data_IF_194182624508
#
_entry.id   IF_194182624508
#
_cell.length_a   1.000
_cell.length_b   1.000
_cell.length_c   1.000
_cell.angle_alpha   90.00
_cell.angle_beta   90.00
_cell.angle_gamma   90.00
#
_symmetry.space_group_name_H-M   'P 1'
#
loop_
_entity.id
_entity.type
_entity.pdbx_description
1 polymer ?
#
# COMPACT_ATOMS: atom_id res chain seq x y z
N UNK A 1 -5.88 -1.05 -19.02
CA UNK A 1 -5.54 -1.97 -18.06
C UNK A 1 -5.07 -1.40 -16.94
N UNK A 2 -5.64 -1.55 -15.47
CA UNK A 2 -4.95 -0.55 -14.10
C UNK A 2 -3.50 -1.37 -13.74
N UNK A 3 -2.60 -0.34 -13.73
CA UNK A 3 -1.39 -0.80 -13.34
C UNK A 3 -1.25 -0.81 -11.63
N UNK A 4 -0.08 -1.71 -11.56
CA UNK A 4 -0.12 -2.10 -10.24
C UNK A 4 -0.17 -1.07 -9.21
N UNK A 5 0.84 -0.23 -9.66
CA UNK A 5 0.98 0.69 -8.34
C UNK A 5 -0.61 1.60 -8.69
N UNK A 6 -1.80 1.89 -9.22
CA UNK A 6 -2.62 1.95 -9.64
C UNK A 6 -3.65 1.55 -8.25
N UNK A 7 -3.47 0.12 -8.19
CA UNK A 7 -4.17 -0.83 -7.78
C UNK A 7 -3.81 -0.57 -5.86
N UNK A 8 -2.29 -0.78 -5.90
CA UNK A 8 -2.22 -0.38 -4.63
C UNK A 8 -2.74 0.96 -3.90
N UNK A 9 -2.58 2.24 -4.75
CA UNK A 9 -3.69 3.55 -4.35
C UNK A 9 -4.83 2.82 -4.33
N UNK A 10 -5.46 2.75 -4.98
CA UNK A 10 -7.28 2.41 -4.85
C UNK A 10 -7.23 1.38 -3.73
N UNK A 11 -6.29 0.45 -3.39
CA UNK A 11 -6.62 -0.27 -2.17
C UNK A 11 -6.20 0.56 -0.47
N UNK A 12 -5.24 1.48 -1.09
CA UNK A 12 -4.82 2.61 0.47
C UNK A 12 -5.78 3.00 0.21
N UNK A 13 -6.62 4.03 -0.38
CA UNK A 13 -7.45 4.61 -0.58
C UNK A 13 -9.00 4.23 0.08
N UNK A 14 -9.46 2.97 -0.33
CA UNK A 14 -10.79 2.56 -0.03
C UNK A 14 -10.24 2.11 1.62
N UNK A 15 -9.36 1.16 1.98
CA UNK A 15 -9.00 0.47 2.60
C UNK A 15 -8.02 1.20 4.06
N UNK A 16 -7.49 2.33 3.69
CA UNK A 16 -6.74 3.12 4.64
C UNK A 16 -5.31 3.10 4.73
N UNK A 17 -4.99 3.12 5.63
CA UNK A 17 -3.60 2.54 5.78
C UNK A 17 -3.49 0.97 6.12
N UNK A 18 -2.26 0.54 5.83
CA UNK A 18 -2.13 -0.88 5.23
C UNK A 18 -0.90 -1.18 5.60
N UNK A 19 -0.35 -2.83 6.04
CA UNK A 19 1.03 -3.46 6.37
C UNK A 19 0.93 -3.83 4.94
N UNK A 20 2.31 -4.26 4.80
CA UNK A 20 2.75 -5.30 3.66
C UNK A 20 2.12 -6.35 3.78
N UNK A 21 1.79 -6.90 4.92
CA UNK A 21 1.08 -8.21 4.70
C UNK A 21 -0.49 -8.23 4.47
N UNK A 22 -1.55 -7.43 4.74
CA UNK A 22 -2.56 -6.81 4.47
C UNK A 22 -2.65 -6.74 2.85
N UNK A 23 -1.77 -6.22 2.04
CA UNK A 23 -1.51 -5.90 0.80
C UNK A 23 -0.65 -7.39 -0.01
N UNK A 24 -0.50 -8.09 0.73
CA UNK A 24 -0.57 -9.84 0.34
C UNK A 24 -1.70 -10.69 0.50
N UNK A 25 -2.86 -10.00 1.00
CA UNK A 25 -4.44 -10.84 0.84
C UNK A 25 -4.27 -10.44 -0.11
N UNK A 26 -4.21 -9.85 -0.99
CA UNK A 26 -4.42 -9.27 -2.36
C UNK A 26 -4.15 -9.81 -3.44
N UNK A 27 -2.72 -10.42 -3.58
CA UNK A 27 -1.65 -11.15 -4.44
C UNK A 27 -2.46 -12.24 -5.17
N UNK A 28 -3.77 -13.02 -4.55
CA UNK A 28 -4.31 -13.79 -5.36
C UNK A 28 -5.64 -13.22 -5.81
N UNK A 29 -5.87 -12.12 -5.69
CA UNK A 29 -7.12 -11.16 -6.64
C UNK A 29 -6.06 -10.62 -7.73
N UNK A 30 -5.15 -10.26 -7.55
CA UNK A 30 -4.87 -9.33 -8.81
C UNK A 30 -3.46 -9.91 -9.21
N UNK A 31 -3.23 -11.16 -9.15
CA UNK A 31 -2.36 -12.00 -10.12
C UNK A 31 -1.42 -11.49 -11.14
N UNK A 32 -1.85 -10.46 -12.12
CA UNK A 32 -1.50 -10.23 -13.39
C UNK A 32 -0.93 -9.37 -13.31
N UNK A 33 -1.01 -8.33 -11.82
CA UNK A 33 -0.31 -7.27 -11.42
C UNK A 33 0.96 -7.35 -10.38
N UNK A 34 0.64 -8.32 -9.46
CA UNK A 34 1.60 -8.43 -8.03
C UNK A 34 2.06 -10.03 -8.55
N UNK A 35 3.03 -9.80 -9.47
CA UNK A 35 4.21 -10.98 -9.47
C UNK A 35 4.14 -12.14 -8.14
N UNK A 36 4.65 -11.31 -7.21
CA UNK A 36 4.90 -12.10 -5.98
C UNK A 36 5.28 -11.13 -5.10
N UNK A 37 5.42 -11.86 -3.71
CA UNK A 37 5.23 -10.58 -2.57
C UNK A 37 6.77 -9.89 -2.44
N UNK A 38 7.88 -10.27 -3.01
CA UNK A 38 9.03 -9.64 -3.48
C UNK A 38 8.68 -8.12 -4.79
N UNK A 39 7.82 -8.80 -5.05
CA UNK A 39 7.60 -7.92 -6.56
C UNK A 39 6.94 -6.78 -5.91
N UNK A 40 5.62 -6.93 -5.08
CA UNK A 40 5.16 -6.10 -4.54
C UNK A 40 6.32 -5.04 -3.73
N UNK A 41 7.09 -5.52 -2.63
CA UNK A 41 7.68 -4.81 -1.56
C UNK A 41 8.83 -3.85 -2.35
N UNK A 42 9.69 -4.66 -3.58
CA UNK A 42 10.61 -4.14 -3.47
C UNK A 42 10.49 -3.44 -5.30
N UNK A 43 9.66 -3.46 -5.75
CA UNK A 43 9.30 -3.03 -7.26
C UNK A 43 8.08 -1.89 -6.90
N UNK A 44 7.28 -2.45 -6.66
CA UNK A 44 5.75 -1.84 -6.48
C UNK A 44 5.70 -0.48 -5.23
N UNK A 45 5.87 -1.10 -4.25
CA UNK A 45 5.90 -0.29 -2.66
C UNK A 45 7.44 0.83 -2.93
N UNK A 46 8.28 0.18 -3.13
CA UNK A 46 9.45 0.82 -3.21
C UNK A 46 9.51 2.30 -4.48
N UNK A 47 8.82 1.46 -5.39
CA UNK A 47 8.36 2.83 -6.65
C UNK A 47 7.90 3.85 -6.06
N UNK A 48 6.83 3.89 -5.67
CA UNK A 48 5.81 4.87 -5.05
C UNK A 48 5.76 5.86 -3.77
N UNK A 49 7.38 4.97 -2.99
CA UNK A 49 7.73 5.55 -2.31
C UNK A 49 8.82 6.41 -2.60
N UNK A 50 9.73 6.19 -3.85
CA UNK A 50 10.50 6.69 -4.37
C UNK A 50 9.95 8.09 -4.91
N UNK A 51 8.95 7.77 -5.60
CA UNK A 51 8.14 8.51 -6.33
C UNK A 51 7.40 9.54 -5.27
N UNK A 52 7.21 9.43 -4.29
CA UNK A 52 6.84 10.87 -3.15
C UNK A 52 5.21 10.14 -2.72
N UNK A 53 4.53 9.01 -2.95
CA UNK A 53 2.95 8.57 -3.47
C UNK A 53 2.77 8.53 -1.98
N UNK A 54 3.20 7.34 -1.41
CA UNK A 54 2.99 6.79 -0.19
C UNK A 54 4.53 7.08 0.46
N UNK A 55 4.48 6.47 2.18
CA UNK A 55 5.46 6.64 3.06
C UNK A 55 4.95 5.39 4.00
N UNK A 56 6.25 4.92 4.54
CA UNK A 56 6.08 4.10 5.66
C UNK A 56 5.82 4.68 7.07
N UNK A 57 5.05 4.60 7.90
CA UNK A 57 4.65 5.04 9.56
C UNK A 57 4.76 3.88 10.02
N UNK A 58 5.05 3.75 11.19
CA UNK A 58 5.18 3.05 12.61
C UNK A 58 4.24 3.52 13.24
N UNK A 59 2.87 2.35 13.54
CA UNK A 59 1.89 2.41 14.06
C UNK A 59 2.21 1.73 15.44
N UNK A 60 2.35 1.93 16.61
CA UNK A 60 2.42 1.20 18.14
C UNK A 60 0.90 1.62 18.34
N UNK A 61 0.13 0.63 18.60
CA UNK A 61 -1.03 0.21 19.04
C UNK A 61 -0.23 -0.13 20.49
N UNK A 62 -1.08 0.82 21.55
CA UNK A 62 -1.10 0.45 22.92
C UNK A 62 -0.84 -0.92 23.80
N UNK A 63 -2.02 -1.63 23.21
CA UNK A 63 -1.99 -3.06 23.55
C UNK A 63 -0.93 -4.24 22.75
N UNK A 64 -0.16 -3.32 21.86
CA UNK A 64 0.69 -4.33 21.26
C UNK A 64 2.26 -4.23 21.78
N UNK A 65 2.90 -5.17 21.99
CA UNK A 65 4.32 -4.99 22.38
C UNK A 65 5.00 -5.02 21.52
N UNK A 66 5.25 -4.57 20.33
CA UNK A 66 5.66 -5.19 19.08
C UNK A 66 5.18 -4.00 17.76
N UNK A 67 6.24 -2.63 17.68
CA UNK A 67 5.43 -1.51 16.24
C UNK A 67 4.94 -2.18 15.35
N UNK A 68 4.62 -1.79 14.61
CA UNK A 68 3.55 -2.35 13.04
C UNK A 68 4.18 -0.97 12.06
N UNK A 69 4.51 -1.44 10.67
CA UNK A 69 4.62 -0.73 9.56
C UNK A 69 3.81 -0.36 9.04
N UNK A 70 3.21 0.27 8.70
CA UNK A 70 2.16 0.74 7.50
C UNK A 70 2.42 1.75 6.94
N UNK A 71 2.04 1.22 5.50
CA UNK A 71 1.81 2.24 4.35
C UNK A 71 0.98 3.36 4.14
N UNK A 72 1.27 4.71 4.10
CA UNK A 72 0.20 5.95 4.43
C UNK A 72 0.41 6.56 2.81
N UNK A 73 -0.49 6.72 2.86
CA UNK A 73 -0.40 8.08 1.61
C UNK A 73 0.59 9.69 2.40
N UNK A 74 1.66 9.77 1.51
CA UNK A 74 2.11 11.02 1.92
C UNK A 74 1.36 12.46 1.93
N UNK A 75 0.27 12.58 1.10
CA UNK A 75 -1.07 13.25 0.82
C UNK A 75 -2.03 13.41 1.07
N UNK A 76 -3.13 13.15 1.84
CA UNK A 76 -4.45 12.59 2.20
C UNK A 76 -5.59 13.45 0.91
N UNK A 77 -5.21 14.41 0.21
CA UNK A 77 -5.79 15.15 -1.20
C UNK A 77 -5.04 13.66 -2.23
N UNK A 78 -4.36 12.73 -2.11
CA UNK A 78 -4.11 11.92 -3.17
C UNK A 78 -4.83 10.65 -2.51
N UNK A 79 -5.45 10.64 -1.56
CA UNK A 79 -5.62 9.42 -1.06
C UNK A 79 -7.32 9.86 -1.20
N UNK A 80 -7.66 11.03 -1.66
CA UNK A 80 -9.22 11.06 -2.11
C UNK A 80 -9.34 11.18 -3.69
N UNK A 81 -8.05 11.14 -4.05
CA UNK A 81 -8.35 11.06 -5.84
C UNK A 81 -8.21 9.87 -5.87
N UNK A 82 -7.80 8.87 -5.04
CA UNK A 82 -7.91 6.98 -5.21
C UNK A 82 -9.00 6.63 -4.78
N UNK A 83 -9.72 7.40 -4.10
CA UNK A 83 -11.16 6.61 -3.27
C UNK A 83 -11.99 6.26 -4.35
N UNK A 84 -12.28 7.52 -5.63
CA UNK A 84 -13.38 7.49 -6.20
C UNK A 84 -12.89 7.38 -7.45
N UNK A 85 -12.13 6.58 -8.00
CA UNK A 85 -11.71 5.72 -8.77
C UNK A 85 -11.87 4.65 -8.92
#
# INVERSE_FOLDING_TARGET
MSSAGQIVKTLLAKNGPMTTQAFHQYLPTYQTQFISKTHLKKKILASLEGEGVICKKVKREADSPKPTWEWNFTNEELAEKFKNL
#
